data_IF_732102889574
#
_entry.id   IF_732102889574
#
_cell.length_a   1.000
_cell.length_b   1.000
_cell.length_c   1.000
_cell.angle_alpha   90.00
_cell.angle_beta   90.00
_cell.angle_gamma   90.00
#
_symmetry.space_group_name_H-M   'P 1'
#
loop_
_entity.id
_entity.type
_entity.pdbx_description
1 polymer ?
#
# COMPACT_ATOMS: atom_id res chain seq x y z
N UNK A 1 25.80 29.53 -58.00
CA UNK A 1 26.28 28.23 -57.68
C UNK A 1 24.24 27.81 -57.88
N UNK A 2 24.39 27.21 -59.32
CA UNK A 2 22.79 26.55 -60.02
C UNK A 2 22.51 25.54 -59.02
N UNK A 3 21.67 24.76 -58.83
CA UNK A 3 21.11 24.27 -57.92
C UNK A 3 21.17 22.99 -58.92
N UNK A 4 22.21 21.30 -58.33
CA UNK A 4 21.88 20.44 -59.40
C UNK A 4 21.19 19.43 -59.50
N UNK A 5 20.47 19.18 -60.41
CA UNK A 5 19.23 18.28 -60.86
C UNK A 5 19.08 17.14 -60.50
N UNK A 6 20.01 16.38 -60.20
CA UNK A 6 20.39 14.93 -59.58
C UNK A 6 20.38 14.72 -57.94
N UNK A 7 19.85 15.67 -57.47
CA UNK A 7 19.64 15.32 -56.24
C UNK A 7 18.34 13.88 -56.14
N UNK A 8 18.66 12.84 -55.58
CA UNK A 8 17.48 12.05 -55.42
C UNK A 8 16.51 12.75 -54.47
N UNK A 9 15.28 13.15 -54.98
CA UNK A 9 14.01 12.94 -53.84
C UNK A 9 14.19 12.19 -52.24
N UNK A 10 14.23 12.65 -51.58
CA UNK A 10 14.33 11.85 -50.16
C UNK A 10 12.94 11.40 -50.16
N UNK A 11 12.03 9.96 -50.18
CA UNK A 11 10.36 10.09 -50.13
C UNK A 11 9.66 10.51 -48.53
N UNK A 12 9.29 11.87 -48.95
CA UNK A 12 8.65 12.37 -47.71
C UNK A 12 7.65 11.24 -47.43
N UNK A 13 7.75 10.74 -46.14
CA UNK A 13 7.17 10.12 -45.66
C UNK A 13 5.21 10.92 -45.28
N UNK A 14 4.11 10.66 -46.46
CA UNK A 14 2.65 11.18 -46.13
C UNK A 14 2.08 10.55 -44.93
N UNK A 15 1.45 11.00 -43.94
CA UNK A 15 0.90 10.58 -42.98
C UNK A 15 -0.23 9.81 -44.10
N UNK A 16 -0.31 8.22 -43.71
CA UNK A 16 -1.15 7.66 -44.48
C UNK A 16 -3.12 8.62 -43.78
N UNK A 17 -3.20 8.80 -45.37
CA UNK A 17 -4.95 9.51 -44.65
C UNK A 17 -5.75 8.37 -44.79
N UNK A 18 -6.20 8.00 -43.30
CA UNK A 18 -6.67 7.02 -43.25
C UNK A 18 -8.37 7.13 -44.05
N UNK A 19 -8.49 6.33 -44.62
CA UNK A 19 -10.21 6.43 -45.50
C UNK A 19 -10.88 6.42 -44.33
N UNK A 20 -11.82 7.55 -44.42
CA UNK A 20 -13.22 7.97 -43.61
C UNK A 20 -13.91 6.84 -44.13
N UNK A 21 -14.49 5.95 -42.86
CA UNK A 21 -14.65 4.80 -42.79
C UNK A 21 -14.25 4.01 -42.24
N UNK A 22 -12.99 3.61 -42.12
CA UNK A 22 -11.94 2.82 -41.45
C UNK A 22 -12.43 2.69 -39.92
N UNK A 23 -13.34 2.04 -39.68
CA UNK A 23 -13.77 1.74 -38.21
C UNK A 23 -12.98 1.02 -37.77
N UNK A 24 -12.09 1.49 -36.88
CA UNK A 24 -11.17 0.34 -35.77
C UNK A 24 -12.14 -0.83 -35.53
N UNK A 25 -12.11 -2.07 -36.55
CA UNK A 25 -12.43 -3.02 -36.05
C UNK A 25 -11.95 -4.01 -35.30
N UNK A 26 -11.07 -3.36 -34.89
CA UNK A 26 -9.80 -3.94 -33.36
C UNK A 26 -10.46 -3.13 -32.09
N UNK A 27 -11.67 -2.94 -31.81
CA UNK A 27 -11.83 -1.99 -30.43
C UNK A 27 -12.68 -2.80 -29.55
N UNK A 28 -12.86 -4.28 -29.89
CA UNK A 28 -14.06 -5.49 -29.47
C UNK A 28 -13.39 -6.84 -29.33
N UNK A 29 -12.16 -6.89 -28.60
CA UNK A 29 -11.78 -7.90 -27.80
C UNK A 29 -10.99 -7.40 -26.77
N UNK A 30 -11.31 -7.27 -25.50
CA UNK A 30 -10.60 -7.41 -24.80
C UNK A 30 -9.81 -5.82 -23.91
N UNK A 31 -10.09 -5.18 -23.61
CA UNK A 31 -9.23 -3.81 -22.86
C UNK A 31 -7.93 -4.31 -23.04
N UNK A 32 -7.06 -3.96 -23.50
CA UNK A 32 -5.92 -3.59 -23.43
C UNK A 32 -5.41 -1.89 -24.13
N UNK A 33 -5.00 -1.52 -22.79
CA UNK A 33 -4.15 -0.33 -22.96
C UNK A 33 -3.30 0.03 -23.25
N UNK A 34 -3.17 -0.45 -24.50
CA UNK A 34 -1.89 0.29 -25.24
C UNK A 34 -1.19 1.73 -24.96
N UNK A 35 -0.32 2.21 -23.77
CA UNK A 35 0.05 2.85 -23.84
C UNK A 35 1.18 2.98 -24.43
N UNK A 36 1.37 4.34 -25.59
CA UNK A 36 2.53 4.17 -26.60
C UNK A 36 3.19 5.37 -25.59
N UNK A 37 4.39 5.09 -25.25
CA UNK A 37 5.46 5.91 -24.87
C UNK A 37 6.52 6.30 -25.74
N UNK A 38 6.80 7.50 -26.04
CA UNK A 38 7.58 8.12 -27.16
C UNK A 38 8.73 8.61 -26.70
N UNK A 39 10.06 7.76 -26.76
CA UNK A 39 11.14 8.02 -25.83
C UNK A 39 11.90 8.96 -26.52
N UNK A 40 12.66 9.67 -25.77
CA UNK A 40 13.19 11.48 -26.61
C UNK A 40 14.05 11.12 -27.62
N UNK A 41 14.43 10.15 -28.55
CA UNK A 41 14.90 9.88 -29.66
C UNK A 41 13.83 9.08 -31.04
N UNK A 42 12.10 9.14 -30.41
CA UNK A 42 11.48 9.31 -31.93
C UNK A 42 10.93 7.11 -32.01
N UNK A 43 12.02 6.40 -30.60
CA UNK A 43 11.44 5.18 -31.24
C UNK A 43 10.09 4.80 -29.91
N UNK A 44 9.32 4.86 -30.91
CA UNK A 44 7.71 4.26 -30.26
C UNK A 44 8.27 2.72 -29.42
N UNK A 45 8.40 2.40 -28.48
CA UNK A 45 7.98 1.66 -27.53
C UNK A 45 6.82 0.93 -27.10
N UNK A 46 5.87 0.46 -27.71
CA UNK A 46 4.78 -0.33 -27.23
C UNK A 46 5.15 -1.21 -26.34
N UNK A 47 4.75 -0.76 -24.96
CA UNK A 47 4.55 -2.01 -24.09
C UNK A 47 3.12 -1.94 -23.52
N UNK A 48 3.01 -3.29 -24.25
CA UNK A 48 1.85 -4.14 -23.58
C UNK A 48 1.16 -4.55 -22.92
N UNK A 49 0.81 -3.87 -21.74
CA UNK A 49 0.07 -3.78 -20.57
C UNK A 49 -0.71 -5.52 -20.86
N UNK A 50 -0.31 -6.35 -20.42
CA UNK A 50 -1.55 -7.64 -20.56
C UNK A 50 -2.21 -7.62 -19.21
N UNK A 51 -3.67 -7.99 -19.77
CA UNK A 51 -4.54 -8.35 -18.38
C UNK A 51 -3.56 -9.51 -17.28
N UNK A 52 -3.34 -8.90 -16.56
CA UNK A 52 -3.02 -10.69 -15.25
C UNK A 52 -3.72 -11.68 -15.58
N UNK A 53 -3.45 -12.36 -16.44
CA UNK A 53 -3.95 -13.84 -15.97
C UNK A 53 -4.41 -14.78 -15.10
N UNK A 54 -5.37 -15.75 -14.74
CA UNK A 54 -5.60 -16.17 -13.72
C UNK A 54 -4.52 -16.69 -12.81
N UNK A 55 -3.17 -16.81 -13.26
CA UNK A 55 -2.09 -17.58 -12.79
C UNK A 55 -1.44 -16.32 -12.00
N UNK A 56 -1.57 -14.79 -12.36
CA UNK A 56 -0.76 -13.74 -11.99
C UNK A 56 -2.04 -13.21 -10.73
N UNK A 57 -3.48 -13.67 -10.85
CA UNK A 57 -3.98 -13.39 -10.14
C UNK A 57 -4.23 -14.07 -8.41
N UNK A 58 -3.96 -15.78 -8.90
CA UNK A 58 -3.06 -16.50 -7.75
C UNK A 58 -2.29 -16.13 -6.97
N UNK A 59 -1.53 -15.94 -7.92
CA UNK A 59 -0.35 -15.32 -6.89
C UNK A 59 -0.37 -13.87 -6.45
N UNK A 60 -1.06 -13.22 -6.48
CA UNK A 60 -1.54 -11.80 -6.08
C UNK A 60 -2.20 -12.21 -4.87
N UNK A 61 -3.45 -13.27 -5.11
CA UNK A 61 -3.86 -13.51 -3.68
C UNK A 61 -3.01 -14.59 -2.61
N UNK A 62 -2.41 -15.27 -3.19
CA UNK A 62 -1.34 -15.87 -2.07
C UNK A 62 -0.36 -15.03 -1.39
N UNK A 63 0.12 -13.75 -1.92
CA UNK A 63 1.15 -12.55 -1.42
C UNK A 63 0.59 -12.05 -0.17
N UNK A 64 -1.36 -11.92 -0.51
CA UNK A 64 -2.12 -11.27 -0.09
C UNK A 64 -2.51 -12.01 1.60
N UNK A 65 -2.53 -13.38 1.18
CA UNK A 65 -2.87 -14.45 2.19
C UNK A 65 -1.65 -14.69 3.42
N UNK A 66 -0.36 -14.44 2.96
CA UNK A 66 0.88 -13.98 3.76
C UNK A 66 0.67 -12.94 4.28
N UNK A 67 0.49 -11.75 3.67
CA UNK A 67 0.49 -10.66 4.29
C UNK A 67 -0.17 -10.64 5.53
N UNK A 68 -1.67 -11.34 4.87
CA UNK A 68 -2.48 -11.36 5.95
C UNK A 68 -2.70 -12.19 7.01
N UNK A 69 -1.79 -13.30 6.76
CA UNK A 69 -1.53 -14.13 7.97
C UNK A 69 -0.16 -13.46 9.32
N UNK A 70 0.67 -13.10 8.60
CA UNK A 70 1.87 -12.23 9.21
C UNK A 70 1.42 -11.05 9.86
N UNK A 71 0.33 -9.98 9.83
CA UNK A 71 -0.60 -9.16 10.31
C UNK A 71 -1.08 -9.58 10.97
N UNK A 72 -2.15 -10.61 11.03
CA UNK A 72 -2.70 -11.43 12.59
C UNK A 72 -1.99 -11.77 13.52
N UNK A 73 -1.05 -12.82 13.05
CA UNK A 73 -0.52 -13.23 13.95
C UNK A 73 0.16 -12.25 15.08
N UNK A 74 0.71 -11.37 14.47
CA UNK A 74 1.38 -10.23 15.03
C UNK A 74 0.23 -9.39 16.02
N UNK A 75 -0.65 -9.37 15.64
CA UNK A 75 -1.80 -8.60 16.78
C UNK A 75 -2.10 -9.26 17.50
N UNK A 76 -2.74 -11.14 16.87
CA UNK A 76 -2.32 -11.70 18.39
C UNK A 76 -1.37 -12.04 19.06
N UNK A 77 -0.12 -12.25 18.75
CA UNK A 77 0.94 -12.25 19.93
C UNK A 77 0.99 -11.03 20.65
N UNK A 78 0.60 -9.74 20.00
CA UNK A 78 0.75 -8.51 20.52
C UNK A 78 -0.50 -8.52 21.76
N UNK A 79 -1.64 -8.96 21.22
CA UNK A 79 -3.02 -8.71 22.25
C UNK A 79 -2.50 -9.95 23.51
N UNK A 80 -1.87 -11.06 23.24
CA UNK A 80 -1.44 -12.17 24.26
C UNK A 80 -0.06 -11.70 25.27
N UNK A 81 0.20 -10.82 24.72
CA UNK A 81 1.17 -10.02 25.96
C UNK A 81 0.58 -8.83 26.36
N UNK A 82 -0.10 -8.18 25.42
CA UNK A 82 -1.15 -6.59 26.19
C UNK A 82 -1.72 -7.63 27.39
N UNK A 83 -2.85 -8.59 27.27
CA UNK A 83 -3.65 -9.16 28.11
C UNK A 83 -3.05 -9.23 29.64
N UNK A 84 -2.19 -9.88 29.88
CA UNK A 84 -1.43 -10.35 31.14
C UNK A 84 -0.72 -9.05 32.24
N UNK A 85 -0.31 -8.04 30.97
CA UNK A 85 0.66 -6.94 31.33
C UNK A 85 -0.46 -6.15 32.38
N UNK A 86 -1.71 -5.75 31.17
CA UNK A 86 -2.68 -4.92 31.96
C UNK A 86 -3.35 -5.47 33.12
N UNK A 87 -3.66 -7.14 33.48
CA UNK A 87 -3.85 -7.47 34.25
C UNK A 87 -3.02 -7.37 35.40
N UNK A 88 -1.92 -7.90 35.26
CA UNK A 88 -1.00 -7.17 36.64
C UNK A 88 -0.70 -5.89 36.84
N UNK A 89 -0.78 -4.71 36.03
CA UNK A 89 -0.45 -3.39 36.16
C UNK A 89 -2.44 -3.28 36.67
N UNK A 90 -3.36 -3.49 37.20
CA UNK A 90 -4.54 -3.28 37.18
C UNK A 90 -4.84 -3.79 38.87
N UNK A 91 -4.41 -5.14 39.07
CA UNK A 91 -3.78 -5.96 40.11
C UNK A 91 -2.75 -5.04 41.44
N UNK A 92 -1.56 -4.73 40.71
CA UNK A 92 -0.59 -3.54 41.08
C UNK A 92 -1.09 -2.37 41.78
N UNK A 93 -2.30 -1.94 40.61
CA UNK A 93 -2.68 -0.13 41.23
C UNK A 93 -3.83 -0.68 42.67
N UNK A 94 -4.62 -1.78 42.35
CA UNK A 94 -5.57 -2.26 43.58
C UNK A 94 -4.51 -2.31 44.58
N UNK A 95 -3.56 -3.25 45.01
CA UNK A 95 -2.76 -3.48 45.90
C UNK A 95 -2.25 -2.43 46.40
N UNK A 96 -1.61 -1.60 45.94
CA UNK A 96 -1.29 -0.02 45.82
C UNK A 96 -2.03 1.22 46.57
N UNK A 97 -3.26 1.16 46.10
CA UNK A 97 -4.42 1.44 46.82
C UNK A 97 -4.40 1.36 48.13
N UNK A 98 -5.10 -0.46 48.32
CA UNK A 98 -5.03 -0.98 49.38
C UNK A 98 -3.92 -0.40 50.40
N UNK A 99 -2.86 -1.37 50.53
CA UNK A 99 -1.60 -0.67 50.83
C UNK A 99 -1.77 0.73 51.76
N UNK A 100 -1.24 1.84 50.55
CA UNK A 100 -1.56 3.05 50.70
C UNK A 100 -2.77 3.76 52.17
N UNK A 101 -3.97 3.35 51.82
CA UNK A 101 -5.76 3.13 52.23
C UNK A 101 -5.17 3.38 53.88
N UNK A 102 -4.32 1.73 54.26
CA UNK A 102 -4.23 1.07 55.43
C UNK A 102 -2.82 1.68 55.82
N UNK A 103 -1.72 1.92 55.40
CA UNK A 103 -0.66 2.89 55.94
C UNK A 103 -1.28 4.33 56.56
N UNK A 104 -2.40 4.55 55.59
CA UNK A 104 -2.32 6.31 56.49
C UNK A 104 -4.06 6.01 57.36
N UNK A 105 -4.20 5.06 57.45
CA UNK A 105 -4.99 4.62 58.73
C UNK A 105 -4.17 4.73 60.29
N UNK A 106 -3.03 3.90 59.79
CA UNK A 106 -2.25 3.30 60.55
C UNK A 106 -0.87 4.50 60.98
N UNK A 107 -1.47 5.74 60.58
CA UNK A 107 0.25 6.68 60.56
C UNK A 107 -0.89 7.81 61.42
N UNK A 108 -2.36 8.02 60.88
CA UNK A 108 -3.43 8.93 60.79
C UNK A 108 -3.63 8.58 63.01
N UNK A 109 -3.09 7.34 63.56
CA UNK A 109 -3.54 7.05 65.01
C UNK A 109 -2.56 7.50 65.59
N UNK A 110 -1.34 8.16 65.34
CA UNK A 110 -0.34 8.30 66.43
C UNK A 110 -0.43 10.17 66.64
N UNK A 111 -1.29 10.73 66.38
CA UNK A 111 -1.17 12.25 67.28
C UNK A 111 -2.55 12.48 68.28
N UNK A 112 -2.39 11.97 69.39
CA UNK A 112 -3.05 12.63 70.52
C UNK A 112 -3.17 14.47 70.39
N UNK A 113 -4.40 14.95 70.13
CA UNK A 113 -4.82 16.31 69.89
C UNK A 113 -4.22 16.66 71.17
N UNK A 114 -3.64 17.31 71.05
CA UNK A 114 -3.79 18.49 72.74
C UNK A 114 -4.80 19.35 72.91
N UNK A 115 -5.23 18.02 74.33
CA UNK A 115 -5.87 18.69 75.19
C UNK A 115 -5.61 20.24 75.58
N UNK A 116 -5.98 21.27 75.20
CA UNK A 116 -6.49 22.23 76.13
C UNK A 116 -6.70 23.76 75.24
#
# INVERSE_FOLDING_TARGET
>A
MSPNPNQPETPRVEPEIIPPGAETRQRRRGRVEDFVFVDGQGRMHSARIKMPGPFAIGIGVAIFAVIAILVLSLAVSFALILVPVVVVAIAGAFAYGYTRRWWNRVRGTGYPAPRR
#
